data_IF_795009384685
#
_entry.id   IF_795009384685
#
_cell.length_a   1.000
_cell.length_b   1.000
_cell.length_c   1.000
_cell.angle_alpha   90.00
_cell.angle_beta   90.00
_cell.angle_gamma   90.00
#
_symmetry.space_group_name_H-M   'P 1'
#
loop_
_entity.id
_entity.type
_entity.pdbx_description
1 polymer ?
#
# COMPACT_ATOMS: atom_id res chain seq x y z
N UNK A 1 4.53 24.45 7.53
CA UNK A 1 4.24 23.21 8.48
C UNK A 1 2.67 22.66 9.01
N UNK A 2 2.37 23.44 10.21
CA UNK A 2 1.61 23.49 10.84
C UNK A 2 0.21 23.97 10.18
N UNK A 3 -0.42 24.84 9.39
CA UNK A 3 -1.42 24.86 8.73
C UNK A 3 -1.25 24.21 7.77
N UNK A 4 -0.10 23.57 7.08
CA UNK A 4 -0.63 22.20 6.01
C UNK A 4 -0.70 21.05 6.96
N UNK A 5 -0.19 20.49 7.70
CA UNK A 5 -0.91 19.24 8.13
C UNK A 5 -1.88 18.90 8.61
N UNK A 6 -2.55 20.75 9.71
CA UNK A 6 -3.95 20.19 10.07
C UNK A 6 -5.04 20.32 8.76
N UNK A 7 -4.99 20.99 8.15
CA UNK A 7 -5.25 20.83 6.47
C UNK A 7 -5.69 19.39 6.14
N UNK A 8 -4.43 18.35 5.78
CA UNK A 8 -4.14 16.91 5.59
C UNK A 8 -5.11 16.29 6.39
N UNK A 9 -4.82 16.94 7.88
CA UNK A 9 -5.87 15.74 8.69
C UNK A 9 -7.04 15.86 8.52
N UNK A 10 -7.79 17.05 8.31
CA UNK A 10 -8.84 17.43 7.99
C UNK A 10 -9.36 16.99 6.80
N UNK A 11 -8.93 17.26 5.65
CA UNK A 11 -9.38 16.07 4.51
C UNK A 11 -9.26 14.71 4.54
N UNK A 12 -8.29 14.43 4.83
CA UNK A 12 -8.34 12.64 5.72
C UNK A 12 -9.15 12.38 5.89
N UNK A 13 -9.86 13.03 7.20
CA UNK A 13 -10.64 12.32 8.02
C UNK A 13 -11.89 13.13 7.55
N UNK A 14 -12.35 13.90 6.83
CA UNK A 14 -13.65 13.58 5.52
C UNK A 14 -13.51 12.79 4.77
N UNK A 15 -12.78 12.66 3.83
CA UNK A 15 -12.73 11.64 2.52
C UNK A 15 -12.83 10.19 3.28
N UNK A 16 -12.10 9.89 4.89
CA UNK A 16 -12.62 8.49 5.62
C UNK A 16 -14.09 8.02 5.43
N UNK A 17 -14.98 9.54 5.78
CA UNK A 17 -16.15 9.60 6.46
C UNK A 17 -17.04 9.62 5.08
N UNK A 18 -16.55 9.79 4.14
CA UNK A 18 -17.31 10.00 2.87
C UNK A 18 -16.87 9.87 1.46
N UNK A 19 -15.57 9.61 1.51
CA UNK A 19 -14.94 8.29 0.35
C UNK A 19 -14.26 9.27 -0.46
N UNK A 20 -13.32 9.02 -1.23
CA UNK A 20 -12.23 10.13 -2.39
C UNK A 20 -12.95 11.44 -2.89
N UNK A 21 -12.80 11.99 -2.43
CA UNK A 21 -12.89 13.70 -2.80
C UNK A 21 -11.85 14.23 -3.17
N UNK A 22 -12.02 14.63 -4.66
CA UNK A 22 -11.31 15.80 -5.06
C UNK A 22 -11.40 17.28 -4.46
N UNK A 23 -9.79 17.19 -3.55
CA UNK A 23 -9.92 18.69 -2.99
C UNK A 23 -9.17 19.12 -3.88
N UNK A 24 -10.19 20.11 -4.71
CA UNK A 24 -9.95 21.79 -4.40
C UNK A 24 -11.24 22.03 -3.90
N UNK A 25 -11.67 22.83 -2.84
CA UNK A 25 -12.97 22.97 -2.42
C UNK A 25 -13.43 24.30 -3.21
N UNK A 26 -14.78 24.85 -3.27
CA UNK A 26 -15.02 26.43 -3.82
C UNK A 26 -14.29 26.46 -2.87
N UNK A 27 -14.99 28.13 -2.84
CA UNK A 27 -14.26 29.81 -2.05
C UNK A 27 -14.76 29.73 -0.87
N UNK A 28 -15.97 28.75 -1.15
CA UNK A 28 -16.85 28.79 0.70
C UNK A 28 -16.11 27.63 1.48
N UNK A 29 -15.39 26.59 0.97
CA UNK A 29 -15.29 25.44 1.56
C UNK A 29 -13.60 26.04 1.95
N UNK A 30 -13.17 26.31 1.11
CA UNK A 30 -11.73 27.07 1.46
C UNK A 30 -11.83 28.58 2.96
N UNK A 31 -12.80 29.43 2.42
CA UNK A 31 -12.77 30.07 3.54
C UNK A 31 -13.03 29.81 4.71
N UNK A 32 -14.25 28.45 4.78
CA UNK A 32 -14.10 27.92 6.43
C UNK A 32 -12.87 27.26 6.70
N UNK A 33 -12.38 26.54 5.93
CA UNK A 33 -11.27 25.87 6.38
C UNK A 33 -10.27 26.83 7.24
N UNK A 34 -10.03 27.71 6.23
CA UNK A 34 -9.18 28.96 6.72
C UNK A 34 -9.69 29.37 7.77
N UNK A 35 -10.66 29.87 7.96
CA UNK A 35 -10.90 30.25 9.32
C UNK A 35 -11.29 29.44 10.55
N UNK A 36 -11.21 28.21 10.30
CA UNK A 36 -11.02 27.09 11.41
C UNK A 36 -9.68 27.25 12.01
N UNK A 37 -8.79 26.90 10.55
CA UNK A 37 -7.48 26.68 11.34
C UNK A 37 -6.62 28.09 11.60
N UNK A 38 -6.81 29.32 11.40
CA UNK A 38 -6.15 30.20 11.48
C UNK A 38 -6.79 31.03 12.81
N UNK A 39 -6.50 30.99 13.92
CA UNK A 39 -6.93 31.10 15.14
C UNK A 39 -7.19 33.05 14.97
N UNK A 40 -7.27 33.39 14.26
CA UNK A 40 -7.22 34.85 13.64
C UNK A 40 -7.98 35.22 12.60
N UNK A 41 -9.31 34.36 12.36
CA UNK A 41 -10.28 34.64 11.32
C UNK A 41 -11.33 36.02 11.76
N UNK A 42 -10.64 37.49 12.14
CA UNK A 42 -11.80 38.73 12.49
C UNK A 42 -13.13 38.62 12.09
N UNK A 43 -13.53 37.38 11.68
CA UNK A 43 -15.11 37.63 11.14
C UNK A 43 -15.82 37.72 12.44
N UNK A 44 -16.44 39.14 12.91
CA UNK A 44 -16.94 39.13 14.68
C UNK A 44 -18.60 38.84 14.07
N UNK A 45 -18.63 38.12 12.94
CA UNK A 45 -20.81 37.42 12.71
C UNK A 45 -20.31 35.89 13.34
N UNK A 46 -19.01 35.53 13.13
CA UNK A 46 -19.23 33.86 13.18
C UNK A 46 -17.74 33.31 14.14
N UNK A 47 -18.39 32.22 15.05
CA UNK A 47 -16.70 31.57 14.94
C UNK A 47 -17.22 30.26 14.18
N UNK A 48 -15.15 29.89 14.07
CA UNK A 48 -15.08 28.54 13.39
C UNK A 48 -14.36 27.49 14.03
N UNK A 49 -14.57 26.76 14.54
CA UNK A 49 -13.48 25.81 15.16
C UNK A 49 -13.70 23.85 14.37
N UNK A 50 -12.82 23.42 14.59
CA UNK A 50 -12.77 22.12 14.06
C UNK A 50 -11.81 21.17 14.90
N UNK A 51 -12.85 20.15 15.53
CA UNK A 51 -12.45 19.12 16.30
C UNK A 51 -12.20 17.52 15.67
N UNK A 52 -10.75 16.76 16.03
CA UNK A 52 -10.57 15.51 15.85
C UNK A 52 -10.94 14.95 16.91
N UNK A 53 -11.56 13.93 16.71
CA UNK A 53 -12.21 13.23 17.97
C UNK A 53 -11.36 12.23 18.02
N UNK A 54 -10.97 11.37 17.55
CA UNK A 54 -9.82 10.34 18.01
C UNK A 54 -8.61 11.47 18.11
N UNK A 55 -7.78 10.50 19.23
CA UNK A 55 -6.14 10.71 19.47
C UNK A 55 -5.42 11.15 18.37
N UNK A 56 -4.74 12.30 18.05
CA UNK A 56 -3.42 12.40 17.06
C UNK A 56 -2.21 11.69 16.92
N UNK A 57 -2.01 10.45 16.66
CA UNK A 57 -0.87 9.75 17.13
C UNK A 57 0.22 10.41 16.33
N UNK A 58 1.40 11.20 16.84
CA UNK A 58 2.69 11.75 15.56
C UNK A 58 4.04 10.82 15.64
N UNK A 59 4.27 10.51 14.37
CA UNK A 59 5.41 9.85 14.25
C UNK A 59 6.49 10.33 13.36
N UNK A 60 8.10 10.25 13.24
CA UNK A 60 9.00 10.98 12.59
C UNK A 60 9.44 12.13 13.05
N UNK A 61 10.61 13.05 13.04
CA UNK A 61 11.39 13.80 13.81
C UNK A 61 11.24 14.66 12.41
N UNK A 62 10.78 15.81 12.69
CA UNK A 62 10.53 16.50 14.20
C UNK A 62 9.36 16.33 14.40
N UNK A 63 8.18 15.63 15.00
CA UNK A 63 6.95 15.92 15.38
C UNK A 63 7.06 16.80 16.39
N UNK A 64 7.93 16.68 17.67
CA UNK A 64 7.85 17.19 18.64
C UNK A 64 7.74 18.67 18.59
N UNK A 65 7.97 19.49 17.70
CA UNK A 65 8.44 20.91 17.32
C UNK A 65 7.33 21.52 16.87
N UNK A 66 6.16 20.74 16.20
CA UNK A 66 5.06 21.28 15.70
C UNK A 66 3.31 20.51 14.99
N UNK A 67 3.63 19.20 15.79
CA UNK A 67 2.37 18.58 16.20
C UNK A 67 1.65 19.33 17.40
N UNK A 68 2.61 19.38 18.49
CA UNK A 68 1.30 20.04 19.52
C UNK A 68 0.94 21.70 19.26
N UNK A 69 0.84 22.45 18.53
CA UNK A 69 0.39 23.23 17.36
C UNK A 69 -0.81 22.90 16.61
N UNK A 70 -0.63 21.49 15.90
CA UNK A 70 -1.92 20.91 15.25
C UNK A 70 -2.47 19.84 15.99
N UNK A 71 -2.33 19.90 16.96
CA UNK A 71 -4.11 19.61 17.99
C UNK A 71 -4.24 20.35 18.20
N UNK A 72 -3.48 21.01 19.12
CA UNK A 72 -4.10 22.54 19.24
C UNK A 72 -5.16 23.33 18.66
N UNK A 73 -4.68 23.74 17.12
CA UNK A 73 -5.78 24.07 15.78
C UNK A 73 -7.04 23.23 15.83
N UNK A 74 -6.50 22.18 15.91
CA UNK A 74 -7.86 20.71 15.70
C UNK A 74 -8.49 20.30 17.06
N UNK A 75 -8.43 21.07 18.27
CA UNK A 75 -8.68 20.61 19.23
C UNK A 75 -8.60 19.36 19.95
N UNK A 76 -7.38 18.29 19.72
CA UNK A 76 -7.54 17.01 19.66
C UNK A 76 -6.77 16.75 20.57
N UNK A 77 -7.08 15.71 20.92
CA UNK A 77 -5.82 14.73 22.13
C UNK A 77 -4.29 14.56 21.32
N UNK A 78 -3.31 15.23 21.50
CA UNK A 78 -2.15 14.68 20.89
C UNK A 78 -1.13 13.46 21.54
N UNK A 79 -1.00 12.51 21.15
CA UNK A 79 0.19 11.42 21.80
C UNK A 79 0.91 11.43 20.41
N UNK A 80 2.30 11.58 21.48
CA UNK A 80 3.35 10.98 21.05
C UNK A 80 4.03 9.73 21.08
N UNK A 81 4.78 8.91 20.55
CA UNK A 81 5.29 7.87 21.52
C UNK A 81 6.08 7.99 21.76
N UNK A 82 6.90 7.19 22.74
CA UNK A 82 8.54 6.80 22.36
C UNK A 82 8.78 6.29 21.40
N UNK A 83 10.26 7.07 21.18
CA UNK A 83 11.16 7.09 19.59
C UNK A 83 10.35 7.67 18.69
N UNK A 84 9.37 8.35 18.57
CA UNK A 84 8.34 8.66 17.04
C UNK A 84 9.89 9.25 16.22
N UNK A 85 10.75 9.57 16.88
CA UNK A 85 11.82 10.46 15.86
C UNK A 85 12.45 9.23 15.15
N UNK A 86 12.40 7.83 15.45
CA UNK A 86 12.81 7.01 14.63
C UNK A 86 11.72 5.83 14.21
N UNK A 87 10.79 5.84 14.61
CA UNK A 87 9.51 5.25 14.19
C UNK A 87 9.91 4.72 13.08
N UNK A 88 10.10 5.47 11.85
CA UNK A 88 10.59 4.78 10.15
C UNK A 88 11.70 3.81 10.28
N UNK A 89 12.51 4.43 11.33
CA UNK A 89 14.11 3.33 11.49
C UNK A 89 13.23 1.97 12.08
N UNK A 90 12.24 1.87 12.96
CA UNK A 90 11.69 0.87 13.98
C UNK A 90 10.93 0.18 12.87
N UNK A 91 9.80 0.65 12.32
CA UNK A 91 9.18 0.10 10.95
C UNK A 91 9.82 -0.40 10.18
N UNK A 92 10.97 -0.29 9.92
CA UNK A 92 11.75 -1.05 8.86
C UNK A 92 12.36 -2.60 9.18
N UNK A 93 12.33 -2.00 10.51
CA UNK A 93 13.37 -3.09 11.42
C UNK A 93 12.57 -4.03 11.46
N UNK A 94 11.08 -4.13 12.02
CA UNK A 94 10.36 -4.50 12.75
C UNK A 94 9.42 -4.99 11.21
N UNK A 95 9.12 -4.72 9.96
CA UNK A 95 9.11 -4.74 8.95
C UNK A 95 8.96 -6.49 8.38
N UNK A 96 7.57 -7.19 7.65
CA UNK A 96 7.85 -8.17 7.38
C UNK A 96 8.73 -8.19 5.86
N UNK A 97 9.65 -9.62 5.66
CA UNK A 97 10.07 -10.07 4.93
C UNK A 97 9.21 -9.85 3.36
N UNK A 98 8.92 -9.77 2.76
CA UNK A 98 8.50 -10.07 1.15
C UNK A 98 9.39 -10.15 0.28
N UNK A 99 9.11 -11.44 -0.47
CA UNK A 99 9.81 -11.81 -1.77
C UNK A 99 9.04 -12.15 -2.82
N UNK A 100 8.98 -11.83 -4.06
CA UNK A 100 8.20 -11.57 -4.71
C UNK A 100 8.48 -12.48 -6.16
N UNK A 101 7.92 -13.68 -6.71
CA UNK A 101 8.47 -13.97 -8.29
C UNK A 101 7.55 -13.88 -9.12
N UNK A 102 7.67 -12.97 -10.50
CA UNK A 102 6.97 -13.02 -11.30
C UNK A 102 7.29 -14.30 -12.00
N UNK A 103 6.65 -15.14 -12.52
CA UNK A 103 6.66 -16.12 -13.87
C UNK A 103 5.30 -15.68 -14.59
N UNK A 104 5.71 -15.56 -16.44
CA UNK A 104 5.14 -15.98 -17.15
C UNK A 104 4.51 -16.88 -18.42
N UNK A 105 3.78 -17.41 -18.32
CA UNK A 105 3.47 -18.83 -19.42
C UNK A 105 2.69 -18.55 -20.93
N UNK A 106 3.33 -18.25 -21.72
CA UNK A 106 2.93 -18.01 -23.25
C UNK A 106 2.47 -19.45 -24.50
N UNK A 107 1.81 -19.25 -24.85
CA UNK A 107 1.32 -20.42 -25.48
C UNK A 107 2.42 -20.17 -27.32
N UNK A 108 2.94 -21.60 -27.25
CA UNK A 108 3.81 -21.55 -28.26
C UNK A 108 2.79 -21.43 -29.99
N UNK A 109 3.63 -21.19 -30.86
CA UNK A 109 2.88 -21.17 -32.35
C UNK A 109 2.54 -22.41 -33.22
N UNK A 110 2.67 -23.72 -32.25
CA UNK A 110 2.57 -24.72 -32.86
C UNK A 110 2.26 -26.10 -32.15
N UNK A 111 2.63 -25.64 -31.10
CA UNK A 111 1.67 -26.71 -29.80
C UNK A 111 2.28 -26.55 -28.17
N UNK A 112 1.94 -26.15 -27.20
CA UNK A 112 2.42 -26.21 -26.34
C UNK A 112 2.48 -24.82 -25.27
N UNK A 113 2.92 -24.93 -24.16
CA UNK A 113 3.25 -23.92 -23.46
C UNK A 113 4.86 -23.35 -23.07
N UNK A 114 5.60 -22.07 -23.14
CA UNK A 114 6.60 -21.62 -22.72
C UNK A 114 6.70 -20.84 -21.32
N UNK A 115 6.94 -21.02 -20.45
CA UNK A 115 7.32 -20.94 -19.01
C UNK A 115 8.43 -19.98 -19.07
N UNK A 116 8.58 -18.67 -18.17
CA UNK A 116 9.83 -18.02 -18.64
C UNK A 116 9.55 -17.03 -17.19
N UNK A 117 10.78 -17.66 -16.43
CA UNK A 117 11.12 -17.12 -15.05
C UNK A 117 12.35 -16.21 -15.08
N UNK A 118 12.91 -15.81 -14.04
CA UNK A 118 14.40 -15.41 -13.86
C UNK A 118 15.49 -16.52 -13.55
N UNK A 119 15.07 -17.90 -13.47
CA UNK A 119 15.75 -18.57 -13.10
C UNK A 119 15.64 -19.96 -14.46
N UNK A 120 14.88 -19.58 -15.29
CA UNK A 120 14.59 -20.71 -16.47
C UNK A 120 14.12 -20.40 -17.48
N UNK A 121 13.45 -20.99 -18.49
CA UNK A 121 13.09 -21.17 -19.57
C UNK A 121 12.71 -22.58 -19.88
N UNK A 122 11.49 -22.93 -19.92
CA UNK A 122 11.01 -24.31 -20.41
C UNK A 122 9.81 -24.64 -20.40
N UNK A 123 9.50 -25.01 -21.34
CA UNK A 123 8.71 -25.63 -22.09
C UNK A 123 7.85 -26.84 -21.74
N UNK A 124 6.30 -26.70 -21.97
CA UNK A 124 5.26 -27.58 -21.23
C UNK A 124 4.58 -28.11 -22.82
N UNK A 125 3.83 -29.40 -22.31
CA UNK A 125 2.87 -29.72 -23.41
C UNK A 125 1.56 -28.90 -22.75
N UNK A 126 1.09 -29.16 -21.23
CA UNK A 126 -0.22 -28.78 -21.50
C UNK A 126 0.20 -27.21 -20.38
N UNK A 127 -1.22 -26.30 -20.31
CA UNK A 127 -0.94 -25.45 -19.59
C UNK A 127 -0.81 -25.49 -18.06
N UNK A 128 -1.66 -26.27 -17.82
CA UNK A 128 -1.89 -27.17 -16.15
C UNK A 128 -0.54 -27.54 -16.08
N UNK A 129 0.39 -28.20 -16.32
CA UNK A 129 1.83 -28.92 -15.90
C UNK A 129 2.71 -27.27 -15.99
N UNK A 130 2.53 -26.34 -17.02
CA UNK A 130 3.12 -25.32 -16.90
C UNK A 130 2.97 -24.33 -15.59
N UNK A 131 1.91 -24.63 -14.71
CA UNK A 131 1.09 -23.34 -13.61
C UNK A 131 1.86 -24.49 -13.01
N UNK A 132 1.52 -25.41 -12.87
CA UNK A 132 1.93 -26.71 -11.33
C UNK A 132 3.74 -26.53 -11.29
N UNK A 133 4.27 -26.84 -12.22
CA UNK A 133 5.90 -26.31 -12.35
C UNK A 133 5.94 -24.78 -11.81
N UNK A 134 5.43 -24.15 -12.25
CA UNK A 134 5.69 -22.30 -11.98
C UNK A 134 5.70 -22.10 -10.70
N UNK A 135 4.52 -22.67 -10.47
CA UNK A 135 4.48 -22.49 -8.83
C UNK A 135 4.40 -23.62 -8.09
N UNK A 136 5.07 -24.78 -8.21
CA UNK A 136 6.03 -25.49 -7.03
C UNK A 136 7.07 -24.72 -6.57
N UNK A 137 8.15 -24.29 -7.84
CA UNK A 137 9.41 -23.75 -7.86
C UNK A 137 9.28 -22.81 -7.78
N UNK A 138 8.24 -21.92 -8.00
CA UNK A 138 8.44 -20.57 -7.24
C UNK A 138 8.17 -20.22 -5.87
N UNK A 139 6.95 -21.07 -5.45
CA UNK A 139 7.12 -20.68 -3.87
C UNK A 139 8.21 -21.56 -2.95
N UNK A 140 8.94 -22.22 -3.23
CA UNK A 140 10.57 -22.88 -2.84
C UNK A 140 11.21 -21.99 -3.25
N UNK A 141 11.50 -21.41 -4.14
CA UNK A 141 12.33 -20.24 -4.51
C UNK A 141 12.21 -18.54 -3.24
N UNK A 142 10.83 -18.34 -3.28
CA UNK A 142 10.33 -16.85 -2.77
C UNK A 142 10.77 -17.46 -1.37
N UNK A 143 10.52 -18.90 -1.23
CA UNK A 143 11.10 -19.19 0.18
C UNK A 143 11.94 -19.06 0.75
N UNK A 144 12.98 -19.54 0.17
CA UNK A 144 14.00 -20.05 0.35
C UNK A 144 14.82 -18.44 0.23
N UNK A 145 14.38 -17.36 -0.62
CA UNK A 145 15.01 -16.08 -0.26
C UNK A 145 14.53 -15.38 0.83
N UNK A 146 12.84 -15.58 0.97
CA UNK A 146 12.68 -14.77 2.27
C UNK A 146 13.60 -15.33 3.38
N UNK A 147 13.83 -16.71 3.63
CA UNK A 147 14.64 -17.53 5.07
C UNK A 147 15.89 -16.74 4.77
N UNK A 148 16.58 -16.84 3.85
CA UNK A 148 17.66 -16.02 3.48
C UNK A 148 18.21 -14.52 3.97
N UNK A 149 16.74 -13.99 3.82
CA UNK A 149 16.64 -12.29 3.92
C UNK A 149 16.32 -12.40 5.71
N UNK A 150 16.19 -13.43 6.13
CA UNK A 150 16.07 -13.15 8.02
C UNK A 150 14.78 -13.62 8.48
N UNK A 151 13.64 -14.02 7.81
CA UNK A 151 12.08 -14.11 7.94
C UNK A 151 11.75 -15.41 8.51
N UNK A 152 11.09 -15.32 9.29
CA UNK A 152 10.87 -16.54 10.12
C UNK A 152 9.05 -16.71 9.80
N UNK A 153 8.89 -18.06 10.00
CA UNK A 153 7.24 -18.07 10.06
C UNK A 153 6.78 -17.72 8.10
N UNK A 154 7.39 -17.63 7.55
CA UNK A 154 7.00 -17.72 6.19
C UNK A 154 6.03 -18.54 5.68
N UNK A 155 4.80 -17.37 4.74
CA UNK A 155 3.56 -18.14 4.47
C UNK A 155 3.90 -17.71 2.91
N UNK A 156 3.33 -18.43 1.63
CA UNK A 156 3.18 -18.36 0.22
C UNK A 156 2.15 -17.94 -0.26
N UNK A 157 1.98 -17.06 -1.11
CA UNK A 157 0.91 -16.85 -1.66
C UNK A 157 0.65 -17.28 -3.21
N UNK A 158 0.04 -17.56 -4.14
CA UNK A 158 0.60 -17.07 -5.75
C UNK A 158 -0.93 -16.93 -5.92
N UNK A 159 -0.60 -15.73 -6.77
CA UNK A 159 -1.64 -14.82 -7.57
C UNK A 159 -1.56 -15.20 -8.94
N UNK A 160 -2.84 -15.82 -10.05
CA UNK A 160 -3.10 -16.31 -11.48
C UNK A 160 -3.88 -15.32 -12.15
N UNK A 161 -3.40 -14.55 -12.90
CA UNK A 161 -3.93 -13.44 -13.90
C UNK A 161 -3.67 -14.51 -15.26
N UNK A 162 -5.02 -14.80 -15.90
CA UNK A 162 -4.94 -14.99 -16.87
C UNK A 162 -5.53 -13.92 -18.50
N UNK A 163 -4.64 -13.69 -19.32
CA UNK A 163 -4.96 -12.77 -20.26
C UNK A 163 -5.77 -13.64 -21.85
N UNK A 164 -6.90 -13.28 -21.86
CA UNK A 164 -7.86 -13.82 -22.77
C UNK A 164 -8.39 -12.51 -23.43
N UNK A 165 -8.15 -12.91 -24.84
CA UNK A 165 -9.04 -11.81 -25.55
C UNK A 165 -10.19 -12.11 -26.36
N UNK A 166 -11.29 -11.71 -26.30
CA UNK A 166 -12.50 -11.85 -27.02
C UNK A 166 -12.18 -11.31 -28.42
N UNK A 167 -12.45 -12.26 -29.64
CA UNK A 167 -12.42 -11.56 -31.25
C UNK A 167 -13.52 -11.92 -31.79
N UNK A 168 -13.98 -11.28 -32.60
CA UNK A 168 -15.02 -11.33 -33.39
C UNK A 168 -16.55 -11.00 -33.13
N UNK A 169 -17.22 -11.04 -34.00
CA UNK A 169 -19.06 -11.27 -33.98
C UNK A 169 -19.63 -12.30 -32.50
N UNK A 170 -18.74 -13.25 -32.55
CA UNK A 170 -19.30 -14.91 -31.95
C UNK A 170 -18.78 -14.89 -31.01
N UNK A 171 -17.77 -13.75 -29.93
CA UNK A 171 -17.23 -13.81 -29.07
C UNK A 171 -16.39 -15.32 -28.97
N UNK A 172 -15.56 -15.56 -29.57
CA UNK A 172 -14.12 -16.09 -29.72
C UNK A 172 -12.97 -15.92 -28.79
N UNK A 173 -13.21 -16.44 -27.55
CA UNK A 173 -11.71 -16.49 -26.37
C UNK A 173 -10.62 -16.76 -26.70
N UNK A 174 -9.44 -16.15 -27.09
CA UNK A 174 -8.54 -16.40 -27.03
C UNK A 174 -7.46 -16.27 -26.01
N UNK A 175 -6.77 -17.53 -25.98
CA UNK A 175 -5.34 -17.00 -24.68
C UNK A 175 -4.65 -16.82 -24.91
N UNK A 176 -4.05 -15.62 -24.29
CA UNK A 176 -2.78 -14.77 -24.47
C UNK A 176 -2.15 -15.11 -24.11
N UNK A 177 -1.94 -15.38 -22.49
CA UNK A 177 -0.61 -16.28 -21.59
C UNK A 177 -1.33 -16.29 -20.20
N UNK A 178 -0.83 -16.47 -19.18
CA UNK A 178 -0.80 -16.33 -17.95
C UNK A 178 0.36 -15.91 -16.83
N UNK A 179 0.05 -14.82 -15.98
CA UNK A 179 1.13 -14.37 -15.54
C UNK A 179 0.89 -14.92 -14.10
N UNK A 180 2.08 -15.49 -12.99
CA UNK A 180 1.55 -15.67 -11.91
C UNK A 180 2.50 -14.72 -11.19
N UNK A 181 2.38 -14.34 -10.16
CA UNK A 181 2.48 -13.63 -9.31
C UNK A 181 2.73 -14.75 -7.51
N UNK A 182 3.78 -14.65 -7.77
CA UNK A 182 4.18 -16.13 -6.12
C UNK A 182 4.98 -15.06 -5.12
N UNK A 183 4.22 -14.85 -3.90
CA UNK A 183 4.84 -13.85 -3.02
C UNK A 183 5.30 -15.02 -1.77
N UNK A 184 6.55 -14.80 -1.17
CA UNK A 184 7.02 -15.22 0.22
C UNK A 184 6.57 -14.15 1.36
N UNK A 185 5.38 -13.96 2.47
CA UNK A 185 5.54 -12.93 3.38
C UNK A 185 6.05 -13.83 4.79
N UNK A 186 7.28 -13.15 5.43
CA UNK A 186 7.39 -13.71 6.90
C UNK A 186 8.02 -12.04 7.82
N UNK A 187 8.13 -12.72 9.18
CA UNK A 187 8.52 -11.46 9.70
C UNK A 187 10.05 -11.79 10.23
N UNK A 188 10.39 -10.79 10.05
CA UNK A 188 11.61 -10.61 11.03
C UNK A 188 11.82 -11.03 12.79
N UNK A 189 12.73 -11.30 12.96
CA UNK A 189 12.63 -11.31 14.56
C UNK A 189 13.84 -10.31 14.99
N UNK A 190 13.11 -9.43 15.67
CA UNK A 190 13.76 -8.54 16.28
C UNK A 190 14.35 -9.10 17.19
N UNK A 191 15.95 -9.28 17.19
CA UNK A 191 16.71 -9.55 18.24
C UNK A 191 16.41 -8.77 20.20
N UNK A 192 15.76 -9.74 20.93
CA UNK A 192 15.74 -8.63 22.03
C UNK A 192 16.82 -8.01 22.92
#
# INVERSE_FOLDING_TARGET
VVDMASREIVAKTISDAIGPVAWPGDHITEYILRQALDHGGNDPSMDYAMRIKRPLVAIGAPVDAYFPAVAQQLHGELVIPPYAGVANAVGAVAGSVIQRLLVFIRPLEHSGFRLHSVEEVQDFQSLPEAIAAATTRGEALVRERAVEAGAVAVETRVDREDDIAITGQHREEIYLGTRLAITAIGRVIGEN
#
